data_IF_066976588813
#
_entry.id   IF_066976588813
#
_cell.length_a   1.000
_cell.length_b   1.000
_cell.length_c   1.000
_cell.angle_alpha   90.00
_cell.angle_beta   90.00
_cell.angle_gamma   90.00
#
_symmetry.space_group_name_H-M   'P 1'
#
loop_
_entity.id
_entity.type
_entity.pdbx_description
1 polymer ?
#
# COMPACT_ATOMS: atom_id res chain seq x y z
N UNK A 1 0.71 -2.30 8.53
CA UNK A 1 0.96 -3.89 8.69
C UNK A 1 2.25 -4.36 8.86
N UNK A 2 2.85 -5.05 9.93
CA UNK A 2 4.03 -5.75 9.95
C UNK A 2 4.35 -7.14 9.76
N UNK A 3 5.13 -7.24 9.10
CA UNK A 3 5.52 -8.68 8.98
C UNK A 3 6.83 -9.20 10.49
N UNK A 4 6.71 -10.21 10.77
CA UNK A 4 8.03 -10.86 12.02
C UNK A 4 8.10 -12.43 11.21
N UNK A 5 9.56 -12.47 11.00
CA UNK A 5 10.28 -14.03 10.95
C UNK A 5 9.72 -14.80 12.02
N UNK A 6 10.11 -15.92 11.79
CA UNK A 6 10.34 -17.33 12.84
C UNK A 6 10.81 -17.10 14.58
N UNK A 7 11.51 -15.56 14.72
CA UNK A 7 12.84 -15.60 15.43
C UNK A 7 11.89 -14.09 16.21
N UNK A 8 10.58 -13.66 15.71
CA UNK A 8 9.69 -12.65 16.11
C UNK A 8 10.83 -11.07 15.38
N UNK A 9 11.66 -10.89 14.47
CA UNK A 9 12.00 -10.13 13.82
C UNK A 9 11.13 -9.48 12.95
N UNK A 10 11.39 -8.10 13.07
CA UNK A 10 10.16 -7.23 11.67
C UNK A 10 11.25 -7.54 10.15
N UNK A 11 10.76 -7.98 9.64
CA UNK A 11 11.18 -8.18 8.23
C UNK A 11 10.31 -7.90 7.08
N UNK A 12 9.13 -7.11 7.18
CA UNK A 12 8.75 -6.40 6.24
C UNK A 12 7.55 -5.78 6.85
N UNK A 13 7.04 -3.99 6.21
CA UNK A 13 5.98 -3.99 7.11
C UNK A 13 5.58 -2.93 5.54
N UNK A 14 4.04 -2.37 5.58
CA UNK A 14 3.65 -1.52 4.87
C UNK A 14 2.67 -0.53 5.61
N UNK A 15 2.68 0.64 5.28
CA UNK A 15 1.51 1.66 5.47
C UNK A 15 0.58 2.02 4.70
N UNK A 16 -0.44 2.33 5.09
CA UNK A 16 -1.71 2.74 4.22
C UNK A 16 -2.49 3.58 4.36
N UNK A 17 -3.45 4.07 4.04
CA UNK A 17 -4.28 5.16 3.98
C UNK A 17 -5.44 4.81 2.76
N UNK A 18 -6.96 6.00 3.35
CA UNK A 18 -7.87 5.89 2.33
C UNK A 18 -7.79 7.31 2.11
N UNK A 19 -7.32 8.08 0.95
CA UNK A 19 -7.73 8.79 0.20
C UNK A 19 -8.84 9.76 -0.76
N UNK A 20 -8.85 10.55 -0.43
CA UNK A 20 -9.82 10.95 -1.48
C UNK A 20 -9.26 11.48 -3.01
N UNK A 21 -9.46 12.11 -3.96
CA UNK A 21 -9.25 11.88 -4.94
C UNK A 21 -8.16 13.08 -5.17
N UNK A 22 -8.70 14.26 -4.28
CA UNK A 22 -7.51 15.34 -4.38
C UNK A 22 -6.26 14.92 -3.91
N UNK A 23 -5.99 14.20 -2.74
CA UNK A 23 -5.62 13.54 -1.61
C UNK A 23 -4.15 12.63 -2.76
N UNK A 24 -5.22 12.38 -3.22
CA UNK A 24 -4.67 10.89 -4.15
C UNK A 24 -3.75 11.59 -5.28
N UNK A 25 -4.10 12.44 -6.04
CA UNK A 25 -3.17 13.23 -6.73
C UNK A 25 -2.54 13.98 -6.27
N UNK A 26 -2.52 14.45 -5.24
CA UNK A 26 -1.52 14.88 -4.45
C UNK A 26 -0.08 14.06 -3.92
N UNK A 27 -0.95 12.68 -3.59
CA UNK A 27 0.78 11.84 -3.13
C UNK A 27 1.28 10.88 -4.55
N UNK A 28 0.24 11.44 -5.72
CA UNK A 28 1.48 10.99 -6.60
C UNK A 28 2.05 11.87 -7.62
N UNK A 29 1.81 13.21 -7.14
CA UNK A 29 2.33 14.54 -7.22
C UNK A 29 3.46 14.94 -6.81
N UNK A 30 3.49 14.85 -5.16
CA UNK A 30 4.52 15.39 -4.17
C UNK A 30 5.14 14.38 -3.79
N UNK A 31 6.34 14.47 -3.00
CA UNK A 31 7.70 13.31 -3.12
C UNK A 31 7.36 13.74 -1.43
N UNK A 32 6.87 13.71 -0.26
CA UNK A 32 6.87 13.36 0.42
C UNK A 32 6.13 13.92 1.67
N UNK A 33 4.82 15.41 1.57
CA UNK A 33 4.73 15.89 2.80
C UNK A 33 3.32 14.80 3.28
N UNK A 34 3.46 14.57 4.81
CA UNK A 34 3.01 13.58 5.94
C UNK A 34 1.65 14.02 5.91
N UNK A 35 0.75 12.76 5.88
CA UNK A 35 -0.84 13.19 5.58
C UNK A 35 -0.93 13.18 6.72
N UNK A 36 -1.65 14.42 7.43
CA UNK A 36 -2.33 14.16 8.97
C UNK A 36 -3.72 13.34 8.63
N UNK A 37 -4.15 13.07 9.98
CA UNK A 37 -4.78 11.66 10.62
C UNK A 37 -6.57 11.66 9.69
N UNK A 38 -7.15 13.07 9.22
CA UNK A 38 -7.89 13.56 8.68
C UNK A 38 -8.31 12.83 7.35
N UNK A 39 -6.73 13.54 6.24
CA UNK A 39 -6.37 13.09 4.91
C UNK A 39 -6.26 11.43 4.97
N UNK A 40 -6.13 10.71 5.96
CA UNK A 40 -5.51 9.09 5.98
C UNK A 40 -6.84 8.35 5.82
N UNK A 41 -8.12 8.81 6.24
CA UNK A 41 -8.74 8.04 6.86
C UNK A 41 -10.17 7.84 6.39
N UNK A 42 -10.66 9.53 5.32
CA UNK A 42 -11.88 10.29 5.42
C UNK A 42 -11.67 9.66 3.25
N UNK A 43 -11.38 9.37 2.95
CA UNK A 43 -11.50 8.76 1.39
C UNK A 43 -11.99 7.44 1.06
N UNK A 44 -12.04 7.30 -0.43
CA UNK A 44 -12.82 6.19 -0.98
C UNK A 44 -11.56 4.92 -1.41
N UNK A 45 -10.19 5.73 -1.48
CA UNK A 45 -9.11 5.09 -2.56
C UNK A 45 -8.05 4.49 -1.48
N UNK A 46 -8.14 2.88 -1.45
CA UNK A 46 -6.87 2.64 -0.85
C UNK A 46 -5.82 2.57 -1.41
N UNK A 47 -4.69 3.39 -0.71
CA UNK A 47 -3.75 3.66 -1.44
C UNK A 47 -2.14 2.94 -0.09
N UNK A 48 -1.49 1.93 -0.63
CA UNK A 48 0.07 1.56 0.29
C UNK A 48 0.91 3.04 0.26
N UNK A 49 0.60 3.36 1.54
CA UNK A 49 1.46 5.04 1.61
C UNK A 49 3.34 4.43 1.44
N UNK A 50 3.66 3.55 2.30
CA UNK A 50 5.22 3.39 2.58
C UNK A 50 5.29 1.65 2.63
N UNK A 51 6.15 1.19 1.50
CA UNK A 51 6.36 -0.52 2.05
C UNK A 51 8.12 -0.62 1.87
N UNK A 52 8.43 -1.34 2.71
CA UNK A 52 10.05 -1.61 2.92
C UNK A 52 9.82 -3.44 3.70
N UNK A 53 10.69 -3.67 2.78
CA UNK A 53 10.67 -5.49 2.96
C UNK A 53 12.51 -5.74 3.01
N UNK A 54 12.88 -6.53 3.56
CA UNK A 54 13.94 -7.13 3.36
C UNK A 54 13.88 -8.28 2.68
N UNK A 55 15.79 -8.75 1.85
CA UNK A 55 15.54 -9.45 1.09
C UNK A 55 15.50 -10.51 1.36
N UNK A 56 14.33 -10.86 0.29
CA UNK A 56 13.36 -12.00 0.86
C UNK A 56 11.61 -12.08 0.91
N UNK A 57 11.83 -10.50 2.02
CA UNK A 57 10.59 -10.88 2.58
C UNK A 57 9.49 -10.37 1.51
N UNK A 58 10.03 -9.60 0.55
CA UNK A 58 9.09 -9.01 -0.45
C UNK A 58 8.35 -10.10 -1.24
N UNK A 59 8.00 -11.12 -1.47
CA UNK A 59 7.12 -12.37 -2.37
C UNK A 59 6.23 -12.23 -1.28
N UNK A 60 6.28 -12.49 0.47
CA UNK A 60 5.70 -12.82 1.55
C UNK A 60 4.47 -11.75 1.53
N UNK A 61 4.89 -10.41 0.78
CA UNK A 61 4.38 -9.26 0.85
C UNK A 61 3.63 -9.28 -0.24
N UNK A 62 3.74 -9.76 -1.25
CA UNK A 62 3.28 -9.37 -2.84
C UNK A 62 1.61 -10.48 -1.94
N UNK A 63 2.13 -11.77 -1.65
CA UNK A 63 1.43 -13.08 -1.73
C UNK A 63 0.11 -12.29 -0.81
N UNK A 64 0.53 -11.72 0.34
CA UNK A 64 -0.37 -11.17 1.52
C UNK A 64 -1.52 -10.42 0.45
N UNK A 65 -0.75 -9.09 -0.24
CA UNK A 65 -1.81 -8.20 -0.66
C UNK A 65 -2.93 -8.36 -1.46
N UNK A 66 -2.32 -9.64 -2.63
CA UNK A 66 -3.26 -10.46 -3.25
C UNK A 66 -4.28 -11.12 -2.38
N UNK A 67 -4.02 -12.07 -1.76
CA UNK A 67 -4.57 -13.30 -1.24
C UNK A 67 -5.44 -12.83 0.06
N UNK A 68 -4.96 -11.50 0.46
CA UNK A 68 -5.58 -11.48 1.77
C UNK A 68 -6.11 -9.93 1.74
N UNK A 69 -5.42 -8.86 1.34
CA UNK A 69 -6.17 -7.51 1.05
C UNK A 69 -6.54 -7.08 0.14
N UNK A 70 -6.07 -7.31 -1.57
CA UNK A 70 -7.44 -7.46 -2.47
C UNK A 70 -8.76 -7.96 -2.13
N UNK A 71 -8.71 -8.82 -1.09
CA UNK A 71 -10.25 -9.17 -1.07
C UNK A 71 -10.76 -8.58 0.23
N UNK A 72 -10.46 -7.96 0.90
CA UNK A 72 -10.96 -7.21 1.34
C UNK A 72 -11.05 -5.47 0.70
N UNK A 73 -10.20 -5.26 -0.16
CA UNK A 73 -10.53 -3.68 -0.90
C UNK A 73 -10.35 -4.31 -2.58
N UNK A 74 -11.21 -3.04 -3.05
CA UNK A 74 -11.49 -3.34 -4.47
C UNK A 74 -10.28 -3.20 -5.39
N UNK A 75 -9.47 -2.24 -5.16
CA UNK A 75 -8.18 -1.71 -5.63
C UNK A 75 -7.60 -1.14 -5.08
N UNK A 76 -5.52 -1.69 -5.00
CA UNK A 76 -5.00 -1.42 -4.20
C UNK A 76 -4.17 -0.68 -4.64
N UNK A 77 -3.89 0.74 -4.38
CA UNK A 77 -3.28 1.64 -5.57
C UNK A 77 -1.78 1.94 -4.41
N UNK A 78 -0.59 2.12 -5.12
CA UNK A 78 1.01 2.45 -4.67
C UNK A 78 2.18 3.24 -5.68
N UNK A 79 2.78 3.78 -5.44
CA UNK A 79 3.94 4.72 -6.37
C UNK A 79 5.40 3.60 -5.93
N UNK A 80 5.76 3.44 -6.86
CA UNK A 80 7.10 2.93 -7.18
C UNK A 80 8.14 3.76 -7.26
N UNK A 81 8.79 4.60 -6.64
CA UNK A 81 9.16 5.62 -6.20
C UNK A 81 10.96 5.81 -7.41
N UNK A 82 11.50 4.08 -7.35
CA UNK A 82 12.35 4.40 -8.10
C UNK A 82 11.93 4.63 -9.19
N UNK A 83 10.75 4.16 -9.77
CA UNK A 83 10.36 3.90 -11.01
C UNK A 83 9.80 5.59 -11.83
N UNK A 84 9.53 6.52 -10.92
CA UNK A 84 8.33 7.30 -11.06
C UNK A 84 7.13 7.20 -11.62
N UNK A 85 6.27 5.92 -11.16
CA UNK A 85 5.47 5.21 -11.64
C UNK A 85 4.11 4.68 -10.83
N UNK A 86 3.05 5.30 -10.74
CA UNK A 86 1.79 4.63 -9.99
C UNK A 86 1.40 3.40 -10.44
N UNK A 87 1.05 2.41 -9.69
CA UNK A 87 0.60 0.87 -9.81
C UNK A 87 -0.83 0.70 -9.31
N UNK A 88 -2.05 0.47 -9.96
CA UNK A 88 -2.89 0.18 -9.52
C UNK A 88 -2.97 -1.16 -9.91
N UNK A 89 -3.72 -1.87 -8.67
CA UNK A 89 -4.04 -3.41 -8.60
C UNK A 89 -5.07 -3.30 -8.47
N UNK A 90 -5.78 -3.78 -9.14
CA UNK A 90 -7.59 -4.00 -8.96
C UNK A 90 -7.57 -5.73 -8.59
N UNK A 91 -8.86 -5.87 -7.85
CA UNK A 91 -9.55 -7.37 -7.88
C UNK A 91 -9.92 -8.22 -9.16
N UNK A 92 -9.38 -9.12 -9.11
CA UNK A 92 -10.12 -9.97 -10.24
C UNK A 92 -11.20 -10.70 -9.37
N UNK A 93 -12.65 -9.98 -10.46
CA UNK A 93 -13.86 -10.80 -9.55
C UNK A 93 -13.78 -12.05 -10.51
N UNK A 94 -13.90 -13.03 -9.20
CA UNK A 94 -13.68 -14.18 -10.03
C UNK A 94 -15.06 -14.31 -10.29
N UNK A 95 -15.86 -14.68 -11.17
CA UNK A 95 -17.50 -14.75 -11.91
C UNK A 95 -17.58 -16.15 -11.82
#
# INVERSE_FOLDING_TARGET
MIFYDVTGAATAYFAWAYLNEQESLRFVQDSGAPLSHHQRLEGEQFWITDLVATTGAFPLVKQYIRNVLMREVETVRYKKRRAHRFVCLKAEIEG
#
